data_IF_332969196719
#
_entry.id   IF_332969196719
#
_cell.length_a   1.000
_cell.length_b   1.000
_cell.length_c   1.000
_cell.angle_alpha   90.00
_cell.angle_beta   90.00
_cell.angle_gamma   90.00
#
_symmetry.space_group_name_H-M   'P 1'
#
loop_
_entity.id
_entity.type
_entity.pdbx_description
1 polymer ?
#
# COMPACT_ATOMS: atom_id res chain seq x y z
N UNK A 1 31.18 -18.14 10.38
CA UNK A 1 30.64 -19.03 10.43
C UNK A 1 28.89 -18.23 10.06
N UNK A 2 29.03 -17.05 11.38
CA UNK A 2 27.23 -16.29 11.69
C UNK A 2 27.64 -15.58 9.95
N UNK A 3 28.30 -15.02 9.52
CA UNK A 3 28.66 -14.18 7.98
C UNK A 3 27.21 -15.00 7.37
N UNK A 4 28.22 -16.07 6.98
CA UNK A 4 27.21 -16.80 6.38
C UNK A 4 25.69 -17.36 6.24
N UNK A 5 25.38 -17.32 7.51
CA UNK A 5 24.21 -17.36 7.83
C UNK A 5 23.24 -16.31 7.75
N UNK A 6 23.63 -15.01 7.93
CA UNK A 6 22.98 -13.86 7.66
C UNK A 6 23.16 -14.10 6.03
N UNK A 7 24.02 -14.32 5.44
CA UNK A 7 23.82 -13.64 4.14
C UNK A 7 23.09 -14.95 3.28
N UNK A 8 23.45 -16.18 3.52
CA UNK A 8 21.71 -17.07 3.41
C UNK A 8 20.41 -16.68 3.82
N UNK A 9 20.46 -15.81 5.00
CA UNK A 9 18.94 -16.07 5.32
C UNK A 9 18.45 -14.77 4.41
N UNK A 10 19.67 -13.87 3.71
CA UNK A 10 19.21 -12.14 2.92
C UNK A 10 18.71 -12.46 1.81
N UNK A 11 19.44 -13.59 1.30
CA UNK A 11 19.13 -14.42 0.00
C UNK A 11 18.00 -14.91 -0.42
N UNK A 12 17.69 -16.06 0.84
CA UNK A 12 16.07 -16.45 0.50
C UNK A 12 15.19 -15.71 1.09
N UNK A 13 15.30 -14.48 1.87
CA UNK A 13 14.45 -13.56 2.69
C UNK A 13 13.75 -14.07 3.73
N UNK A 14 14.72 -14.99 4.56
CA UNK A 14 14.21 -15.01 5.83
C UNK A 14 14.70 -14.38 6.90
N UNK A 15 13.81 -13.89 8.00
CA UNK A 15 14.14 -12.89 9.11
C UNK A 15 14.83 -14.17 10.02
N UNK A 16 15.88 -13.70 10.27
CA UNK A 16 16.96 -14.09 11.49
C UNK A 16 15.91 -13.79 12.57
N UNK A 17 15.60 -14.70 13.77
CA UNK A 17 14.81 -14.24 14.77
C UNK A 17 16.07 -13.65 15.89
N UNK A 18 16.46 -12.43 16.59
CA UNK A 18 17.37 -12.40 17.30
C UNK A 18 17.29 -12.09 18.60
N UNK A 19 15.94 -12.00 19.49
CA UNK A 19 15.52 -12.18 20.55
C UNK A 19 14.78 -13.30 21.01
N UNK A 20 14.88 -14.70 20.15
CA UNK A 20 14.23 -15.83 20.80
C UNK A 20 15.57 -16.35 22.03
N UNK A 21 14.88 -16.84 22.73
CA UNK A 21 15.91 -17.69 24.15
C UNK A 21 15.92 -19.18 23.82
N UNK A 22 16.84 -19.59 24.17
CA UNK A 22 16.72 -21.01 23.91
C UNK A 22 16.87 -21.75 25.86
N UNK A 23 16.65 -22.72 25.86
CA UNK A 23 16.53 -23.55 26.94
C UNK A 23 17.48 -23.26 28.40
N UNK A 24 18.10 -22.22 28.01
CA UNK A 24 18.75 -21.46 29.48
C UNK A 24 18.59 -20.03 29.23
N UNK A 25 17.76 -19.41 28.67
CA UNK A 25 17.58 -18.22 28.41
C UNK A 25 18.41 -17.44 27.83
N UNK A 26 19.00 -17.62 26.97
CA UNK A 26 20.07 -17.29 26.20
C UNK A 26 19.86 -16.83 25.13
N UNK A 27 20.54 -15.70 24.20
CA UNK A 27 20.33 -15.37 22.93
C UNK A 27 21.02 -14.60 22.39
N UNK A 28 20.96 -14.34 21.04
CA UNK A 28 21.99 -14.05 20.12
C UNK A 28 23.10 -13.14 20.99
N UNK A 29 22.62 -11.42 20.93
CA UNK A 29 23.24 -10.72 21.86
C UNK A 29 23.67 -11.07 23.17
N UNK A 30 22.95 -11.73 24.21
CA UNK A 30 23.33 -12.25 25.16
C UNK A 30 24.44 -13.00 24.97
N UNK A 31 24.64 -14.25 24.07
CA UNK A 31 25.78 -14.89 23.85
C UNK A 31 27.24 -14.33 23.41
N UNK A 32 26.76 -13.53 23.02
CA UNK A 32 28.22 -12.74 22.50
C UNK A 32 28.57 -11.31 23.08
N UNK A 33 27.73 -11.05 24.24
CA UNK A 33 28.54 -10.59 25.27
C UNK A 33 28.94 -11.10 26.39
N UNK A 34 28.25 -12.48 26.61
CA UNK A 34 29.22 -13.91 27.50
C UNK A 34 30.67 -14.40 27.00
N UNK A 35 30.86 -14.52 25.99
CA UNK A 35 32.07 -14.66 25.50
C UNK A 35 32.34 -13.30 24.51
N UNK A 36 32.42 -12.03 24.99
CA UNK A 36 33.24 -11.14 25.14
C UNK A 36 33.24 -10.99 23.03
N UNK A 37 32.32 -11.05 22.59
CA UNK A 37 33.00 -10.76 20.90
C UNK A 37 32.09 -9.31 20.53
N UNK A 38 32.89 -8.71 20.47
CA UNK A 38 32.27 -7.53 20.06
C UNK A 38 32.13 -7.25 18.76
N UNK A 39 33.20 -7.94 17.19
CA UNK A 39 32.40 -8.37 16.27
C UNK A 39 31.00 -8.83 16.24
N UNK A 40 30.65 -9.89 16.60
CA UNK A 40 29.59 -10.11 17.09
C UNK A 40 28.17 -9.27 17.26
N UNK A 41 28.50 -8.75 18.18
CA UNK A 41 27.56 -7.62 18.36
C UNK A 41 27.22 -6.41 17.22
N UNK A 42 28.69 -5.98 17.23
CA UNK A 42 28.16 -5.06 15.68
C UNK A 42 27.64 -5.68 14.62
N UNK A 43 27.40 -6.85 13.62
CA UNK A 43 26.97 -7.64 13.09
C UNK A 43 25.56 -7.72 13.32
N UNK A 44 25.33 -8.35 14.62
CA UNK A 44 23.80 -8.07 15.19
C UNK A 44 23.17 -6.82 15.30
N UNK A 45 24.17 -5.78 15.62
CA UNK A 45 23.87 -4.31 15.46
C UNK A 45 23.30 -4.35 14.27
N UNK A 46 24.16 -4.19 13.34
CA UNK A 46 23.64 -4.35 11.44
C UNK A 46 22.99 -4.95 11.42
N UNK A 47 22.94 -6.17 11.51
CA UNK A 47 21.24 -6.83 11.06
C UNK A 47 20.17 -6.20 11.45
N UNK A 48 19.88 -6.19 12.92
CA UNK A 48 19.01 -5.76 14.00
C UNK A 48 18.15 -4.34 13.40
N UNK A 49 19.41 -3.57 12.62
CA UNK A 49 19.21 -1.82 12.19
C UNK A 49 18.58 -2.28 10.57
N UNK A 50 18.74 -3.40 9.88
CA UNK A 50 19.00 -3.41 8.41
C UNK A 50 17.22 -4.03 8.40
N UNK A 51 17.04 -4.91 9.62
CA UNK A 51 16.00 -5.45 9.41
C UNK A 51 14.84 -5.09 10.27
N UNK A 52 15.29 -3.79 11.03
CA UNK A 52 14.35 -3.40 11.39
C UNK A 52 13.62 -4.45 12.63
N UNK A 53 14.70 -4.79 13.64
CA UNK A 53 14.43 -5.63 14.53
C UNK A 53 14.92 -4.91 16.03
N UNK A 54 14.68 -5.15 17.07
CA UNK A 54 14.87 -4.26 17.96
C UNK A 54 15.48 -5.25 19.25
N UNK A 55 16.29 -5.34 19.61
CA UNK A 55 17.60 -6.25 20.36
C UNK A 55 17.21 -5.77 21.91
N UNK A 56 16.67 -6.96 22.66
CA UNK A 56 16.64 -7.44 23.95
C UNK A 56 17.77 -6.53 24.06
N UNK A 57 18.13 -5.19 25.36
CA UNK A 57 19.12 -5.33 26.30
C UNK A 57 19.05 -5.61 27.70
N UNK A 58 17.62 -6.02 27.90
CA UNK A 58 17.63 -5.70 29.80
C UNK A 58 17.11 -7.60 29.86
N UNK A 59 16.60 -7.83 29.10
CA UNK A 59 16.53 -9.85 29.31
C UNK A 59 17.46 -10.39 30.04
N UNK A 60 17.32 -10.95 30.71
CA UNK A 60 18.31 -12.31 31.23
C UNK A 60 17.49 -13.51 31.19
N UNK A 61 18.80 -14.03 31.48
CA UNK A 61 18.79 -15.72 30.83
C UNK A 61 18.11 -16.50 32.19
N UNK A 62 18.01 -18.14 32.42
CA UNK A 62 17.83 -18.57 34.19
C UNK A 62 18.46 -17.84 35.44
N UNK A 63 19.79 -17.61 34.89
CA UNK A 63 20.57 -17.23 35.98
C UNK A 63 20.90 -16.02 36.30
N UNK A 64 20.12 -15.03 35.58
CA UNK A 64 20.15 -13.72 35.73
C UNK A 64 20.75 -12.81 34.90
N UNK A 65 21.76 -13.33 34.12
CA UNK A 65 22.69 -12.59 33.28
C UNK A 65 22.03 -12.09 32.42
N UNK A 66 22.47 -10.57 32.27
CA UNK A 66 21.86 -9.31 31.36
C UNK A 66 22.86 -9.32 29.89
N UNK A 67 23.14 -8.66 29.00
CA UNK A 67 24.39 -8.50 27.92
C UNK A 67 24.95 -7.33 28.43
N UNK A 68 24.76 -6.01 29.30
CA UNK A 68 25.51 -5.27 30.30
C UNK A 68 26.23 -6.15 31.09
N UNK A 69 25.62 -6.80 32.13
CA UNK A 69 26.82 -7.43 32.94
C UNK A 69 27.75 -8.36 32.35
N UNK A 70 27.07 -8.42 31.27
CA UNK A 70 28.31 -9.62 30.52
C UNK A 70 29.70 -8.57 29.92
N UNK A 71 29.43 -7.33 29.87
CA UNK A 71 30.47 -6.59 29.58
C UNK A 71 31.15 -5.72 30.61
N UNK A 72 30.45 -5.76 31.81
CA UNK A 72 31.25 -5.47 32.83
C UNK A 72 32.14 -6.69 33.65
N UNK A 73 31.95 -7.99 33.63
CA UNK A 73 32.52 -9.11 34.01
C UNK A 73 33.78 -9.52 33.28
N UNK A 74 33.24 -9.05 31.95
CA UNK A 74 34.60 -9.23 30.46
C UNK A 74 35.71 -7.88 30.77
N UNK A 75 35.37 -6.75 31.89
CA UNK A 75 35.89 -5.59 31.70
C UNK A 75 35.92 -5.28 30.24
N UNK A 76 35.60 -5.35 29.77
CA UNK A 76 35.48 -5.01 28.32
C UNK A 76 34.28 -3.50 28.19
N UNK A 77 34.99 -2.44 28.12
CA UNK A 77 34.69 -1.20 28.26
C UNK A 77 34.13 -0.61 26.75
N UNK A 78 34.80 -1.17 25.25
CA UNK A 78 34.23 -0.83 24.20
C UNK A 78 32.93 -1.56 24.30
N UNK A 79 32.79 -2.79 24.69
CA UNK A 79 31.25 -3.46 24.42
C UNK A 79 30.42 -2.61 25.30
N UNK A 80 30.55 -2.14 26.49
CA UNK A 80 29.89 -1.24 27.06
C UNK A 80 29.30 0.06 26.73
N UNK A 81 29.72 0.62 26.35
CA UNK A 81 29.64 1.58 25.24
C UNK A 81 29.13 1.54 24.15
N UNK A 82 29.03 0.19 23.50
CA UNK A 82 28.09 -0.21 22.01
C UNK A 82 27.08 -0.43 22.44
N UNK A 83 26.84 -1.07 23.91
CA UNK A 83 25.30 -1.76 24.11
C UNK A 83 24.64 -0.39 24.71
N UNK A 84 25.38 0.95 24.83
CA UNK A 84 24.88 1.98 25.78
C UNK A 84 24.04 3.12 24.56
N UNK A 85 25.45 3.13 23.53
CA UNK A 85 24.87 3.71 21.77
C UNK A 85 23.73 3.35 21.15
N UNK A 86 23.52 1.59 21.42
CA UNK A 86 22.76 0.97 21.03
C UNK A 86 21.26 1.34 21.55
N UNK A 87 21.16 1.47 22.70
CA UNK A 87 20.09 2.19 24.22
C UNK A 87 19.73 3.50 23.34
N UNK A 88 20.60 4.10 23.57
CA UNK A 88 20.16 5.49 23.15
C UNK A 88 19.64 5.86 21.77
N UNK A 89 20.50 5.47 21.13
CA UNK A 89 19.26 5.25 19.53
C UNK A 89 18.05 4.71 19.42
N UNK A 90 17.98 3.51 20.43
CA UNK A 90 16.45 3.04 20.01
C UNK A 90 15.38 3.71 21.19
N UNK A 91 15.54 4.66 22.28
CA UNK A 91 15.16 4.69 22.82
C UNK A 91 14.73 3.50 23.98
N UNK A 92 15.65 2.94 24.09
CA UNK A 92 15.68 1.75 25.43
C UNK A 92 16.15 2.38 26.63
N UNK A 93 15.61 2.20 27.82
CA UNK A 93 16.18 2.61 28.88
C UNK A 93 17.04 1.41 29.76
N UNK A 94 18.25 1.20 29.75
CA UNK A 94 18.98 0.28 30.18
C UNK A 94 18.74 0.31 31.81
N UNK A 95 18.33 -1.37 32.51
CA UNK A 95 18.19 -1.88 33.52
C UNK A 95 19.46 -2.46 34.12
N UNK A 96 20.29 -2.13 35.24
CA UNK A 96 21.17 -2.65 36.12
C UNK A 96 20.75 -2.41 37.69
N UNK A 97 20.52 -4.12 37.74
CA UNK A 97 20.05 -4.75 38.76
C UNK A 97 21.07 -5.31 39.94
N UNK A 98 21.47 -4.28 41.06
CA UNK A 98 22.51 -4.66 41.84
C UNK A 98 22.33 -6.16 42.64
N UNK A 99 21.07 -6.19 42.98
CA UNK A 99 20.87 -7.72 43.68
C UNK A 99 20.76 -8.86 42.73
N UNK A 100 20.76 -8.42 41.28
CA UNK A 100 20.84 -9.86 40.16
C UNK A 100 22.24 -10.19 39.98
N UNK A 101 23.03 -8.76 40.17
CA UNK A 101 25.10 -8.86 40.32
C UNK A 101 24.56 -9.79 41.45
N UNK A 102 24.71 -9.59 42.33
CA UNK A 102 25.38 -10.25 43.80
C UNK A 102 24.73 -11.55 44.04
N UNK A 103 23.32 -11.82 43.04
CA UNK A 103 22.93 -13.39 43.07
C UNK A 103 24.11 -14.09 42.41
N UNK A 104 24.37 -13.49 41.33
CA UNK A 104 25.24 -14.11 39.88
C UNK A 104 26.72 -14.63 40.74
N UNK A 105 27.36 -13.31 40.91
CA UNK A 105 28.89 -13.68 42.04
C UNK A 105 28.46 -14.65 42.89
N UNK A 106 27.51 -14.80 43.67
CA UNK A 106 27.48 -15.33 45.18
C UNK A 106 27.07 -17.49 44.72
N UNK A 107 26.20 -17.12 44.03
CA UNK A 107 26.00 -18.56 43.19
C UNK A 107 26.78 -19.67 43.09
N UNK A 108 28.54 -18.92 43.17
CA UNK A 108 29.50 -19.94 42.42
C UNK A 108 29.34 -20.15 41.21
N UNK A 109 28.51 -19.93 40.11
CA UNK A 109 28.07 -19.95 38.80
C UNK A 109 29.56 -20.31 38.08
N UNK A 110 29.96 -21.46 37.71
CA UNK A 110 31.32 -21.80 37.37
C UNK A 110 31.97 -20.96 36.33
N UNK A 111 31.29 -19.91 35.48
CA UNK A 111 31.69 -19.03 34.59
C UNK A 111 31.15 -17.35 35.08
N UNK A 112 31.32 -16.63 35.90
CA UNK A 112 31.55 -15.59 36.53
C UNK A 112 32.45 -15.65 37.20
N UNK A 113 33.28 -14.49 36.35
CA UNK A 113 34.28 -14.34 36.20
C UNK A 113 34.69 -13.65 37.40
N UNK A 114 34.00 -12.84 38.42
CA UNK A 114 34.14 -11.96 39.54
C UNK A 114 33.51 -12.43 40.85
N UNK A 115 34.74 -12.70 41.81
CA UNK A 115 34.61 -12.79 42.96
C UNK A 115 33.22 -11.97 43.74
N UNK A 116 33.72 -10.72 43.53
CA UNK A 116 32.96 -9.82 44.12
C UNK A 116 32.56 -8.61 43.79
N UNK A 117 31.30 -8.03 44.09
CA UNK A 117 30.89 -6.67 43.26
C UNK A 117 31.85 -5.87 43.43
N UNK A 118 32.82 -5.43 43.98
CA UNK A 118 33.69 -4.85 44.21
C UNK A 118 35.09 -4.98 43.43
N UNK A 119 34.84 -5.78 42.63
CA UNK A 119 36.52 -5.97 41.45
C UNK A 119 35.71 -5.32 40.46
N UNK A 120 34.23 -5.12 40.05
CA UNK A 120 33.63 -4.33 39.37
C UNK A 120 34.54 -3.11 38.76
N UNK A 121 35.10 -2.59 37.40
CA UNK A 121 36.06 -1.75 37.29
C UNK A 121 35.74 -0.68 37.45
N UNK A 122 36.04 0.58 38.09
CA UNK A 122 35.74 1.78 38.43
C UNK A 122 35.18 2.83 37.19
N UNK A 123 35.62 2.48 36.05
CA UNK A 123 35.47 2.89 34.44
C UNK A 123 33.95 2.39 34.43
N UNK A 124 33.25 1.39 35.07
CA UNK A 124 32.20 0.97 34.44
C UNK A 124 31.02 2.38 35.33
N UNK A 125 31.16 2.03 37.20
CA UNK A 125 30.75 2.67 37.64
C UNK A 125 30.89 3.83 38.20
N UNK A 126 32.35 4.95 36.91
CA UNK A 126 31.83 6.38 36.51
C UNK A 126 31.27 6.42 35.32
N UNK A 127 30.64 5.72 34.43
CA UNK A 127 30.24 5.63 33.33
C UNK A 127 28.40 5.49 34.01
N UNK A 128 27.94 4.34 34.38
CA UNK A 128 26.69 4.25 35.00
C UNK A 128 26.50 5.12 35.67
N UNK A 129 27.03 5.67 36.89
CA UNK A 129 26.61 7.03 37.65
C UNK A 129 26.08 8.10 36.54
N UNK A 130 27.01 8.27 35.69
CA UNK A 130 26.92 9.37 34.81
C UNK A 130 25.58 9.27 33.78
N UNK A 131 25.73 8.08 33.09
CA UNK A 131 24.61 7.71 32.98
C UNK A 131 23.15 7.69 33.26
N UNK A 132 23.32 7.42 34.87
CA UNK A 132 22.29 7.33 35.91
C UNK A 132 21.41 8.64 35.58
N UNK A 133 22.49 9.82 35.57
CA UNK A 133 22.03 11.07 36.14
C UNK A 133 21.30 11.64 34.69
N UNK A 134 21.58 11.24 33.80
CA UNK A 134 20.94 11.61 32.49
C UNK A 134 19.95 10.73 31.94
N UNK A 135 19.24 9.48 32.96
CA UNK A 135 18.19 9.02 32.94
C UNK A 135 18.22 7.97 31.85
N UNK A 136 19.82 7.81 31.26
CA UNK A 136 19.74 6.57 30.02
C UNK A 136 19.76 5.65 31.10
N UNK A 137 20.04 5.05 31.96
CA UNK A 137 19.90 4.10 32.93
C UNK A 137 19.61 3.93 34.22
N UNK A 138 18.71 3.23 34.48
CA UNK A 138 18.34 2.88 35.67
C UNK A 138 18.83 1.90 36.65
N UNK A 139 19.37 2.33 37.87
CA UNK A 139 20.02 1.34 39.06
C UNK A 139 19.35 1.23 39.85
N UNK A 140 19.19 -0.51 40.23
CA UNK A 140 18.24 -0.45 41.27
C UNK A 140 19.51 -1.30 42.10
N UNK A 141 19.10 -0.16 43.78
CA UNK A 141 20.74 -0.65 44.60
C UNK A 141 20.10 -1.78 45.31
N UNK A 142 20.95 -2.63 45.85
CA UNK A 142 20.81 -3.72 46.77
C UNK A 142 20.71 -2.79 48.52
N UNK A 143 20.78 -3.74 49.18
CA UNK A 143 20.54 -3.35 50.61
C UNK A 143 21.99 -2.69 51.31
N UNK A 144 22.51 -3.48 50.75
CA UNK A 144 24.37 -2.69 51.29
C UNK A 144 25.05 -2.51 49.99
N UNK A 145 24.35 -1.96 49.21
CA UNK A 145 24.82 -1.43 47.66
C UNK A 145 26.10 -1.22 47.87
N UNK A 146 26.88 -1.61 46.85
CA UNK A 146 28.30 -1.10 46.62
C UNK A 146 28.37 0.00 45.29
N UNK A 147 27.53 -0.52 44.72
CA UNK A 147 27.24 1.19 43.66
C UNK A 147 26.81 2.32 43.88
N UNK A 148 26.01 2.02 44.87
CA UNK A 148 25.45 3.44 45.89
C UNK A 148 26.81 4.27 46.82
N UNK A 149 27.54 3.37 47.08
CA UNK A 149 28.83 3.59 48.16
C UNK A 149 29.87 4.35 47.26
N UNK A 150 29.63 3.95 46.29
CA UNK A 150 30.58 4.77 45.31
C UNK A 150 30.61 5.57 44.08
N UNK A 151 28.80 5.66 44.32
CA UNK A 151 28.14 6.90 43.51
C UNK A 151 28.47 7.91 44.71
N UNK A 152 28.56 7.64 45.81
CA UNK A 152 28.41 9.09 46.93
C UNK A 152 30.00 9.14 46.84
N UNK A 153 31.11 8.17 46.60
CA UNK A 153 32.58 8.96 46.65
C UNK A 153 32.58 10.22 45.25
N UNK A 154 31.59 9.49 43.86
CA UNK A 154 32.40 10.40 42.85
C UNK A 154 31.85 11.69 43.64
N UNK A 155 30.52 11.89 43.55
CA UNK A 155 30.45 13.10 44.19
C UNK A 155 30.67 13.65 45.17
N UNK A 156 31.75 13.19 46.22
CA UNK A 156 32.65 13.79 47.08
C UNK A 156 33.97 14.10 46.65
N UNK A 157 34.16 13.56 45.52
CA UNK A 157 35.57 13.43 44.71
C UNK A 157 35.07 15.20 43.77
N UNK A 158 33.71 14.97 43.24
CA UNK A 158 33.68 16.32 42.04
C UNK A 158 33.44 17.64 42.91
N UNK A 159 33.42 17.81 44.42
CA UNK A 159 33.73 18.86 44.76
C UNK A 159 35.79 19.13 45.12
N UNK A 160 36.35 18.64 45.00
CA UNK A 160 38.13 18.55 44.96
C UNK A 160 38.29 18.19 43.60
N UNK A 161 38.25 19.03 42.94
CA UNK A 161 38.60 19.02 41.55
C UNK A 161 40.35 18.75 41.05
N UNK A 162 40.36 17.50 40.61
CA UNK A 162 41.90 17.25 40.04
C UNK A 162 41.41 17.10 38.09
N UNK A 163 42.83 18.00 37.36
CA UNK A 163 42.52 18.53 36.17
C UNK A 163 42.50 16.72 35.14
N UNK A 164 43.16 16.20 35.48
CA UNK A 164 42.55 14.68 34.46
C UNK A 164 41.81 14.28 34.04
N UNK A 165 40.96 14.17 35.60
CA UNK A 165 39.16 13.30 35.46
C UNK A 165 38.77 14.59 34.80
N UNK A 166 39.06 15.27 34.36
CA UNK A 166 38.25 16.45 34.19
C UNK A 166 38.07 15.86 32.26
N UNK A 167 39.00 15.56 31.61
CA UNK A 167 39.47 15.12 30.04
C UNK A 167 38.54 14.20 29.74
N UNK A 168 38.03 13.45 30.52
CA UNK A 168 37.55 11.72 30.00
C UNK A 168 36.21 12.16 30.30
N UNK A 169 35.70 12.59 31.17
CA UNK A 169 34.24 12.76 31.31
C UNK A 169 33.51 13.85 30.43
N UNK A 170 34.18 15.04 29.87
CA UNK A 170 34.37 15.76 28.93
C UNK A 170 34.25 15.02 27.68
N UNK A 171 35.42 14.53 27.00
CA UNK A 171 35.36 13.54 25.74
C UNK A 171 33.97 12.32 25.89
N UNK A 172 33.60 11.74 27.25
CA UNK A 172 32.26 10.66 27.39
C UNK A 172 30.85 11.71 26.89
N UNK A 173 31.33 12.87 27.56
CA UNK A 173 29.96 14.03 27.12
C UNK A 173 30.23 14.52 25.76
N UNK A 174 31.33 14.99 25.19
CA UNK A 174 31.26 14.91 24.25
C UNK A 174 30.64 14.30 23.03
N UNK A 175 31.33 13.00 23.05
CA UNK A 175 30.37 11.89 22.16
C UNK A 175 29.20 11.40 22.32
N UNK A 176 28.84 11.13 23.77
CA UNK A 176 27.27 11.80 23.78
C UNK A 176 26.70 13.15 23.49
N UNK A 177 26.85 14.17 23.62
CA UNK A 177 26.04 15.39 22.75
C UNK A 177 26.18 14.94 21.21
N UNK A 178 27.75 14.18 20.68
CA UNK A 178 27.81 14.51 19.30
C UNK A 178 26.61 13.09 18.70
N UNK A 179 26.46 12.17 19.54
CA UNK A 179 25.48 11.11 19.12
C UNK A 179 23.54 11.79 18.82
N UNK A 180 23.77 12.54 20.32
CA UNK A 180 22.15 13.54 20.37
C UNK A 180 22.52 14.54 19.30
N UNK A 181 23.23 15.19 18.99
CA UNK A 181 23.31 16.11 17.76
C UNK A 181 23.39 15.39 16.45
N UNK A 182 23.26 14.51 16.15
CA UNK A 182 23.55 13.19 14.71
C UNK A 182 22.51 12.65 14.63
N UNK A 183 21.87 12.34 15.93
CA UNK A 183 20.35 11.90 15.45
C UNK A 183 19.26 13.01 15.09
N UNK A 184 19.49 14.13 15.62
CA UNK A 184 18.61 15.51 15.34
C UNK A 184 18.71 15.76 13.99
N UNK A 185 20.07 15.55 13.59
CA UNK A 185 20.52 15.85 11.97
C UNK A 185 20.00 15.10 11.05
N UNK A 186 20.24 14.08 11.52
CA UNK A 186 19.41 12.06 10.37
C UNK A 186 17.83 12.52 10.99
N UNK A 187 17.25 12.54 11.38
CA UNK A 187 15.62 13.08 11.97
C UNK A 187 15.41 14.62 11.31
N UNK A 188 15.71 15.23 11.30
CA UNK A 188 16.16 16.84 10.23
C UNK A 188 16.19 16.17 8.80
N UNK A 189 17.17 15.48 8.54
CA UNK A 189 16.96 14.78 7.00
C UNK A 189 15.85 13.94 6.60
N UNK A 190 15.39 13.16 7.35
CA UNK A 190 14.62 12.42 7.06
C UNK A 190 12.95 12.64 6.78
N UNK A 191 12.91 13.99 8.03
CA UNK A 191 11.27 15.01 7.74
C UNK A 191 11.49 16.04 6.42
N UNK A 192 12.54 16.42 6.23
CA UNK A 192 13.05 17.10 4.46
C UNK A 192 12.82 15.93 3.57
N UNK A 193 13.45 14.57 3.72
CA UNK A 193 12.92 13.86 2.33
C UNK A 193 11.56 13.60 2.65
N UNK A 194 10.73 13.65 3.92
CA UNK A 194 9.59 13.27 3.96
C UNK A 194 8.62 13.98 3.09
N UNK A 195 8.76 15.52 3.59
CA UNK A 195 8.30 16.82 3.36
C UNK A 195 8.53 16.79 1.53
N UNK A 196 9.56 16.28 0.81
CA UNK A 196 10.07 16.26 -0.73
C UNK A 196 8.81 15.45 -1.47
N UNK A 197 8.91 14.03 -0.78
CA UNK A 197 8.03 12.85 -0.78
C UNK A 197 6.53 13.39 -1.11
N UNK A 198 5.87 13.86 0.23
CA UNK A 198 4.59 14.42 -0.33
C UNK A 198 4.09 15.77 -0.59
N UNK A 199 5.24 16.34 -1.33
CA UNK A 199 4.92 17.37 -2.29
C UNK A 199 4.76 16.69 -3.79
N UNK A 200 5.66 15.77 -4.17
CA UNK A 200 5.52 15.24 -5.42
C UNK A 200 3.89 14.37 -5.50
N UNK A 201 3.71 13.85 -4.08
CA UNK A 201 2.26 12.91 -4.08
C UNK A 201 1.36 13.73 -4.32
N UNK A 202 1.13 15.13 -3.56
CA UNK A 202 0.15 16.43 -3.84
C UNK A 202 0.07 16.90 -5.30
N UNK A 203 1.55 17.11 -6.03
CA UNK A 203 1.67 17.13 -7.25
C UNK A 203 0.77 16.79 -8.25
N UNK A 204 1.20 14.93 -8.12
CA UNK A 204 0.56 13.81 -8.63
C UNK A 204 -1.11 13.92 -8.60
N UNK A 205 -1.18 14.07 -7.50
CA UNK A 205 -3.18 13.63 -7.29
C UNK A 205 -3.51 14.95 -7.79
N UNK A 206 -2.79 16.27 -7.61
CA UNK A 206 -3.32 17.11 -8.31
C UNK A 206 -3.66 16.85 -10.13
N UNK A 207 -2.15 16.70 -10.43
CA UNK A 207 -2.41 16.50 -12.08
C UNK A 207 -4.17 15.39 -12.19
N UNK A 208 -3.95 14.06 -11.31
CA UNK A 208 -4.85 12.79 -11.52
C UNK A 208 -6.17 13.67 -11.28
N UNK A 209 -6.30 14.75 -10.87
CA UNK A 209 -8.11 15.26 -10.07
C UNK A 209 -7.82 16.42 -11.63
N UNK A 210 -7.23 16.81 -12.37
CA UNK A 210 -7.26 17.41 -13.55
C UNK A 210 -7.35 16.48 -14.91
N UNK A 211 -6.88 15.75 -14.82
CA UNK A 211 -7.41 14.83 -15.98
C UNK A 211 -8.65 13.98 -15.68
N UNK A 212 -8.96 13.62 -14.40
CA UNK A 212 -10.47 13.09 -14.52
C UNK A 212 -11.41 14.07 -14.50
N UNK A 213 -11.25 15.62 -14.27
CA UNK A 213 -11.77 16.84 -14.63
C UNK A 213 -12.17 16.88 -16.41
N UNK A 214 -10.93 16.95 -16.95
CA UNK A 214 -11.26 16.87 -18.67
C UNK A 214 -11.62 15.55 -19.37
N UNK A 215 -11.92 14.60 -18.76
CA UNK A 215 -12.52 13.28 -18.87
C UNK A 215 -13.89 13.26 -19.21
N UNK A 216 -14.40 13.49 -17.92
CA UNK A 216 -15.69 14.10 -17.28
C UNK A 216 -16.42 14.96 -18.38
N UNK A 217 -15.59 16.30 -18.51
CA UNK A 217 -15.75 17.22 -19.33
C UNK A 217 -16.27 16.59 -20.91
N UNK A 218 -15.08 15.87 -21.77
CA UNK A 218 -15.24 14.92 -22.89
C UNK A 218 -16.84 13.94 -22.79
N UNK A 219 -16.90 13.26 -21.99
CA UNK A 219 -18.20 12.40 -21.89
C UNK A 219 -19.30 12.96 -21.33
N UNK A 220 -19.28 14.46 -21.19
CA UNK A 220 -20.83 15.26 -20.98
C UNK A 220 -21.02 15.86 -22.37
N UNK A 221 -19.82 16.28 -23.37
CA UNK A 221 -20.08 16.36 -24.81
C UNK A 221 -20.46 14.99 -25.56
N UNK A 222 -19.97 13.92 -25.84
CA UNK A 222 -20.11 12.87 -26.03
C UNK A 222 -21.79 12.79 -25.66
N UNK A 223 -22.14 12.23 -24.01
CA UNK A 223 -23.45 12.40 -24.13
C UNK A 223 -24.66 13.35 -24.89
N UNK A 224 -24.29 14.34 -24.79
CA UNK A 224 -24.93 15.48 -25.68
C UNK A 224 -25.11 15.67 -27.35
N UNK A 225 -24.07 14.51 -27.47
CA UNK A 225 -23.74 14.23 -28.72
C UNK A 225 -24.88 13.52 -29.84
N UNK A 226 -24.71 11.98 -28.51
CA UNK A 226 -25.59 10.80 -28.66
C UNK A 226 -27.39 11.53 -28.31
N UNK A 227 -27.71 12.20 -27.52
CA UNK A 227 -28.91 12.99 -27.57
C UNK A 227 -29.18 13.81 -28.60
N UNK A 228 -28.37 14.61 -29.48
CA UNK A 228 -28.89 14.97 -30.37
C UNK A 228 -29.12 14.06 -31.72
N UNK A 229 -28.24 13.39 -31.70
CA UNK A 229 -28.31 12.12 -32.78
C UNK A 229 -29.82 11.20 -33.01
N UNK A 230 -29.79 10.78 -31.42
CA UNK A 230 -31.16 9.98 -30.59
C UNK A 230 -32.59 10.93 -31.47
N UNK A 231 -32.29 12.35 -31.26
CA UNK A 231 -33.43 12.96 -31.94
C UNK A 231 -33.24 13.26 -32.97
N UNK A 232 -32.46 13.27 -33.94
CA UNK A 232 -32.41 13.52 -35.36
C UNK A 232 -33.14 12.11 -35.81
N UNK A 233 -32.48 10.50 -35.36
CA UNK A 233 -33.28 9.48 -36.02
C UNK A 233 -34.65 9.34 -35.55
N UNK A 234 -35.15 9.89 -34.49
CA UNK A 234 -36.90 10.40 -34.17
C UNK A 234 -37.35 10.81 -34.64
N UNK A 235 -36.97 11.89 -35.81
CA UNK A 235 -37.58 12.69 -36.64
C UNK A 235 -37.79 12.22 -37.76
N UNK A 236 -36.47 11.44 -38.50
CA UNK A 236 -36.38 10.81 -39.50
C UNK A 236 -37.34 9.94 -39.68
N UNK A 237 -37.40 9.02 -38.46
CA UNK A 237 -38.33 7.73 -38.35
C UNK A 237 -39.92 8.39 -38.25
N UNK A 238 -40.36 9.75 -37.65
CA UNK A 238 -41.47 10.07 -37.86
C UNK A 238 -41.48 10.59 -39.65
N UNK A 239 -40.71 10.79 -40.24
CA UNK A 239 -41.19 11.16 -41.83
C UNK A 239 -41.38 10.12 -42.53
N UNK A 240 -40.53 9.08 -42.56
CA UNK A 240 -40.84 7.65 -42.84
C UNK A 240 -42.25 6.90 -42.39
N UNK A 241 -42.45 7.18 -41.16
CA UNK A 241 -43.82 7.22 -41.65
C UNK A 241 -45.10 7.50 -42.13
N UNK A 242 -44.84 9.29 -42.16
CA UNK A 242 -45.65 9.82 -43.11
C UNK A 242 -45.48 9.68 -44.55
N UNK A 243 -44.29 9.33 -44.82
CA UNK A 243 -44.25 8.74 -46.33
C UNK A 243 -44.88 7.53 -45.92
N UNK A 244 -44.76 6.53 -45.49
CA UNK A 244 -45.40 5.20 -45.73
C UNK A 244 -47.02 5.07 -45.79
N UNK A 245 -47.61 5.89 -45.17
CA UNK A 245 -48.83 6.06 -44.48
C UNK A 245 -49.66 7.01 -46.21
N UNK A 246 -48.79 8.03 -46.80
CA UNK A 246 -49.29 8.79 -47.99
C UNK A 246 -49.20 7.71 -49.37
N UNK A 247 -47.66 6.26 -49.00
CA UNK A 247 -48.19 5.84 -50.84
C UNK A 247 -49.05 4.85 -50.06
N UNK A 248 -49.71 4.70 -48.98
CA UNK A 248 -50.77 3.72 -48.85
C UNK A 248 -51.86 4.65 -49.34
N UNK A 249 -52.34 5.76 -49.00
CA UNK A 249 -53.17 6.43 -50.00
C UNK A 249 -53.15 6.28 -51.15
N UNK A 250 -52.16 6.72 -51.20
CA UNK A 250 -51.71 6.85 -53.59
C UNK A 250 -51.97 5.32 -53.66
N UNK A 251 -51.55 4.17 -53.12
CA UNK A 251 -51.75 2.71 -53.43
C UNK A 251 -53.46 2.16 -53.61
N UNK A 252 -54.25 2.88 -52.42
CA UNK A 252 -55.32 3.05 -52.11
C UNK A 252 -56.54 3.61 -53.09
N UNK A 253 -55.73 4.87 -53.80
CA UNK A 253 -56.58 5.75 -54.75
C UNK A 253 -56.52 5.30 -56.37
N UNK A 254 -55.53 3.91 -56.54
CA UNK A 254 -54.77 3.56 -57.57
C UNK A 254 -56.10 2.37 -57.83
N UNK A 255 -55.91 1.93 -56.76
CA UNK A 255 -56.96 0.86 -56.77
C UNK A 255 -58.66 0.79 -57.22
N UNK A 256 -58.64 1.94 -56.47
CA UNK A 256 -60.38 2.42 -56.25
C UNK A 256 -60.43 2.82 -58.72
N UNK A 257 -59.34 3.65 -59.00
CA UNK A 257 -59.18 4.34 -60.21
C UNK A 257 -59.50 3.00 -61.28
N UNK A 258 -58.63 1.72 -60.90
CA UNK A 258 -58.75 0.69 -61.52
C UNK A 258 -59.91 -0.17 -61.20
N UNK A 259 -60.68 -0.08 -60.55
CA UNK A 259 -61.92 -0.96 -59.82
C UNK A 259 -62.84 -0.12 -60.94
N UNK A 260 -62.81 1.23 -61.02
CA UNK A 260 -63.47 2.06 -62.01
C UNK A 260 -63.75 1.70 -63.21
N UNK A 261 -62.19 1.91 -64.26
CA UNK A 261 -61.87 1.25 -65.43
C UNK A 261 -62.27 -0.23 -65.38
N UNK A 262 -62.33 -1.26 -64.48
CA UNK A 262 -63.07 -2.40 -64.91
C UNK A 262 -64.40 -2.62 -65.39
N UNK A 263 -65.11 -2.02 -64.14
CA UNK A 263 -66.72 -1.28 -64.61
C UNK A 263 -67.47 -0.84 -65.57
N UNK A 264 -66.57 0.45 -66.15
CA UNK A 264 -66.75 1.00 -67.48
C UNK A 264 -66.28 0.17 -68.50
N UNK A 265 -64.91 -0.93 -68.42
CA UNK A 265 -64.77 -1.43 -69.44
C UNK A 265 -65.75 -2.71 -70.04
N UNK A 266 -66.46 -3.07 -68.55
CA UNK A 266 -67.82 -4.55 -68.81
C UNK A 266 -69.12 -3.53 -69.48
N UNK A 267 -69.20 -2.18 -69.05
CA UNK A 267 -70.00 -1.64 -69.93
C UNK A 267 -70.27 -1.61 -70.99
N UNK A 268 -69.20 -1.21 -71.64
CA UNK A 268 -68.72 -0.70 -72.87
C UNK A 268 -68.88 -2.58 -73.89
N UNK A 269 -68.45 -3.51 -73.06
CA UNK A 269 -68.45 -4.74 -73.22
C UNK A 269 -69.93 -5.41 -73.43
N UNK A 270 -71.04 -4.95 -72.50
CA UNK A 270 -72.26 -5.00 -72.68
C UNK A 270 -72.85 -4.48 -73.92
N UNK A 271 -72.41 -3.43 -74.06
CA UNK A 271 -73.13 -2.84 -74.92
C UNK A 271 -72.51 -2.72 -76.47
N UNK A 272 -71.43 -2.90 -76.76
CA UNK A 272 -70.81 -3.72 -76.99
C UNK A 272 -71.69 -5.17 -78.01
N UNK A 273 -72.14 -6.24 -77.22
CA UNK A 273 -72.75 -7.15 -77.19
C UNK A 273 -74.39 -7.17 -77.38
N UNK A 274 -75.11 -5.58 -77.26
CA UNK A 274 -76.46 -5.18 -77.48
C UNK A 274 -76.25 -5.19 -78.85
N UNK A 275 -75.18 -3.94 -79.40
CA UNK A 275 -75.31 -3.41 -81.07
C UNK A 275 -75.19 -5.05 -81.95
N UNK A 276 -74.15 -5.70 -81.96
CA UNK A 276 -74.42 -7.20 -82.01
C UNK A 276 -75.41 -7.78 -82.41
N UNK A 277 -76.14 -7.76 -81.04
CA UNK A 277 -77.53 -8.83 -81.02
C UNK A 277 -78.31 -7.78 -81.94
N UNK A 278 -78.41 -6.28 -81.98
CA UNK A 278 -79.11 -5.94 -82.67
C UNK A 278 -78.60 -5.79 -84.64
N UNK A 279 -77.68 -5.97 -84.80
CA UNK A 279 -77.03 -6.11 -86.07
C UNK A 279 -77.32 -7.61 -86.37
N UNK A 280 -77.30 -8.24 -85.58
CA UNK A 280 -78.03 -10.03 -86.27
C UNK A 280 -79.32 -10.35 -85.95
N UNK A 281 -79.97 -9.48 -85.69
CA UNK A 281 -81.19 -9.50 -85.47
C UNK A 281 -81.77 -8.93 -87.18
N UNK A 282 -81.02 -7.28 -87.28
CA UNK A 282 -81.53 -6.62 -88.94
C UNK A 282 -81.17 -7.45 -89.98
N UNK A 283 -79.87 -8.70 -90.11
CA UNK A 283 -79.33 -9.36 -90.37
C UNK A 283 -80.58 -10.38 -90.92
N UNK A 284 -81.24 -11.18 -89.92
CA UNK A 284 -82.34 -11.96 -89.54
C UNK A 284 -83.37 -11.23 -90.43
N UNK A 285 -83.43 -10.18 -90.30
CA UNK A 285 -84.94 -9.46 -91.03
C UNK A 285 -84.68 -9.01 -92.74
N UNK A 286 -83.15 -8.33 -92.97
CA UNK A 286 -82.81 -8.35 -94.34
C UNK A 286 -83.50 -9.95 -95.17
N UNK A 287 -82.57 -10.97 -94.47
CA UNK A 287 -83.07 -12.36 -94.87
C UNK A 287 -84.30 -12.76 -95.32
N UNK A 288 -85.50 -12.57 -94.28
CA UNK A 288 -86.49 -12.86 -94.45
C UNK A 288 -87.43 -11.86 -95.46
N UNK A 289 -87.06 -10.69 -95.47
CA UNK A 289 -87.20 -9.83 -96.99
C UNK A 289 -86.77 -10.54 -98.02
N UNK A 290 -85.46 -10.95 -98.09
CA UNK A 290 -85.17 -11.53 -99.18
C UNK A 290 -85.70 -12.81 -99.54
N UNK A 291 -86.32 -13.74 -98.64
CA UNK A 291 -86.63 -14.57 -98.91
C UNK A 291 -88.54 -14.30 -99.30
N UNK A 292 -88.73 -13.78 -98.78
CA UNK A 292 -90.18 -13.03 -99.34
C UNK A 292 -90.03 -12.35 -100.54
N UNK A 293 -88.89 -11.43 -101.06
CA UNK A 293 -88.92 -11.01 -102.39
C UNK A 293 -88.69 -12.64 -103.29
N UNK A 294 -88.22 -13.44 -103.25
CA UNK A 294 -87.67 -14.97 -103.73
C UNK A 294 -88.90 -15.18 -103.79
N UNK A 295 -90.16 -15.86 -103.10
CA UNK A 295 -91.35 -16.45 -103.26
C UNK A 295 -92.58 -15.73 -103.88
N UNK A 296 -92.49 -13.94 -103.93
CA UNK A 296 -92.87 -13.17 -104.84
C UNK A 296 -91.86 -12.94 -106.56
N UNK A 297 -91.24 -13.63 -106.45
CA UNK A 297 -90.47 -13.97 -107.88
C UNK A 297 -91.08 -15.58 -108.42
N UNK A 298 -91.22 -16.34 -108.17
CA UNK A 298 -91.94 -17.78 -108.46
C UNK A 298 -93.27 -17.99 -108.90
N UNK A 299 -94.22 -16.83 -109.05
CA UNK A 299 -94.89 -17.01 -109.27
C UNK A 299 -96.18 -16.01 -110.16
#
# INVERSE_FOLDING_TARGET
>A
MVQLLIDYATENKIILELNEKDDYGYYPLLDATYFDDIEMIKLLIDYANKNKIILKLNEKNEDGYTPIFGAMQNNNIEMFKLLMEYSIKKGIKLRIDENDIEKIISEEYPLCKLNNISEINYKFIELIYFCKNINIIEVIFSRNSYFLKRFNEINKNKGIENESKKYEVLEIENEIKKIELEEEKKEKEKIKKENEIKKIELEEEKKEKEKIKKENEIKKIELEEEKKEKEKIKKENEIKKIELEEEKKEKEKIKKENEIKNIELEEEKKEKEKIKKGLELLRIEKEKKKKKNWKERII
#
